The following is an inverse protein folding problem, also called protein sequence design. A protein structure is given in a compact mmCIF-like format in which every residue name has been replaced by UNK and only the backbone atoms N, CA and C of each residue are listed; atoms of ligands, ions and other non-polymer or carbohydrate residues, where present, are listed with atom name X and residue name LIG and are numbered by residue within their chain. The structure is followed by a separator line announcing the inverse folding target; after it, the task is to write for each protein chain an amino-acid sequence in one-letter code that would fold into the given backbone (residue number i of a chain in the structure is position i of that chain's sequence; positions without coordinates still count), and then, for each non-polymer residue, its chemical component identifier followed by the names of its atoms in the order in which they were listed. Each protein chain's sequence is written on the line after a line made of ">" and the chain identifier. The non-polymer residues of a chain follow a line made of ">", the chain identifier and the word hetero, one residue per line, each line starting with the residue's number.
data_IF_659136503264
#
_entry.id   IF_659136503264
#
_cell.length_a   1.000
_cell.length_b   1.000
_cell.length_c   1.000
_cell.angle_alpha   90.00
_cell.angle_beta   90.00
_cell.angle_gamma   90.00
#
_symmetry.space_group_name_H-M   'P 1'
#
loop_
_entity.id
_entity.type
_entity.pdbx_description
1 polymer ?
#
# COMPACT_ATOMS: atom_id res chain seq x y z
N UNK A 1 12.31 -9.58 26.00
CA UNK A 1 12.34 -8.19 26.02
C UNK A 1 12.36 -7.34 27.08
N UNK A 2 12.88 -5.97 26.70
CA UNK A 2 13.17 -5.04 27.83
C UNK A 2 13.46 -3.94 27.65
N UNK A 3 13.48 -2.98 28.32
CA UNK A 3 13.93 -1.40 28.16
C UNK A 3 14.30 -0.98 29.67
N UNK A 4 15.71 -0.50 29.54
CA UNK A 4 16.22 0.14 30.61
C UNK A 4 16.93 1.62 30.54
N UNK A 5 16.55 2.48 31.33
CA UNK A 5 17.03 3.72 31.56
C UNK A 5 17.97 3.80 32.79
N UNK A 6 19.32 4.37 32.28
CA UNK A 6 20.31 4.72 33.05
C UNK A 6 20.88 5.96 32.73
N UNK A 7 20.03 7.02 33.70
CA UNK A 7 20.55 8.59 33.36
C UNK A 7 19.50 8.72 32.25
N UNK A 8 20.51 9.16 31.33
CA UNK A 8 20.16 10.05 30.06
C UNK A 8 20.06 8.79 28.81
N UNK A 9 20.86 7.58 29.02
CA UNK A 9 20.71 6.75 28.33
C UNK A 9 19.22 5.66 28.35
N UNK A 10 19.00 5.25 27.39
CA UNK A 10 17.63 4.16 27.44
C UNK A 10 18.56 3.20 26.10
N UNK A 11 18.20 1.88 26.80
CA UNK A 11 19.08 0.62 26.31
C UNK A 11 17.89 -0.36 25.98
N UNK A 12 17.59 -0.96 24.44
CA UNK A 12 16.16 -1.54 24.12
C UNK A 12 17.01 -3.24 24.17
N UNK A 13 16.65 -4.17 24.64
CA UNK A 13 16.53 -5.27 24.17
C UNK A 13 15.26 -6.01 23.08
N UNK A 14 15.44 -6.01 22.02
CA UNK A 14 14.40 -6.68 21.10
C UNK A 14 14.60 -8.24 21.13
N UNK A 15 13.06 -8.58 20.58
CA UNK A 15 13.07 -9.53 20.51
C UNK A 15 13.83 -10.44 19.55
N UNK A 16 14.03 -11.81 19.64
CA UNK A 16 14.82 -12.75 18.61
C UNK A 16 14.24 -12.41 17.38
N UNK A 17 14.36 -12.26 16.31
CA UNK A 17 13.89 -12.27 14.73
C UNK A 17 13.37 -13.38 14.38
N UNK A 18 12.22 -13.47 14.77
CA UNK A 18 11.45 -15.16 14.39
C UNK A 18 10.55 -14.80 13.15
N UNK A 19 9.80 -15.35 12.05
CA UNK A 19 8.44 -15.44 11.62
C UNK A 19 7.13 -15.62 12.76
N UNK A 20 5.99 -15.13 12.84
CA UNK A 20 4.72 -15.69 13.43
C UNK A 20 4.66 -16.82 13.57
N UNK A 21 4.90 -17.30 12.71
CA UNK A 21 4.05 -19.16 12.61
C UNK A 21 5.31 -19.80 13.36
N UNK A 22 6.91 -19.83 13.16
CA UNK A 22 7.96 -20.25 14.72
C UNK A 22 7.69 -19.60 15.61
N UNK A 23 7.27 -18.51 16.21
CA UNK A 23 6.77 -18.32 17.14
C UNK A 23 5.55 -18.63 17.91
N UNK A 24 4.45 -19.03 16.87
CA UNK A 24 3.16 -20.03 17.43
C UNK A 24 3.67 -21.09 17.45
N UNK A 25 4.56 -21.78 17.00
CA UNK A 25 4.84 -23.13 17.09
C UNK A 25 5.93 -23.28 18.85
N UNK A 26 6.22 -21.81 19.23
CA UNK A 26 7.16 -22.47 20.24
C UNK A 26 6.47 -21.73 21.88
N UNK A 27 5.09 -21.34 21.49
CA UNK A 27 4.00 -20.43 22.46
C UNK A 27 3.38 -21.43 22.96
N UNK A 28 3.67 -21.45 24.94
CA UNK A 28 2.88 -22.59 25.45
C UNK A 28 1.34 -21.84 25.66
N UNK A 29 0.89 -21.00 25.26
CA UNK A 29 -0.72 -21.21 25.00
C UNK A 29 -1.03 -21.57 23.92
N UNK A 30 -0.45 -21.75 22.72
CA UNK A 30 -0.89 -22.54 21.21
C UNK A 30 -0.76 -24.13 22.38
N UNK A 31 -2.13 -24.66 21.52
CA UNK A 31 -2.62 -26.11 22.13
C UNK A 31 -1.83 -26.69 20.72
N UNK A 32 -1.37 -27.85 21.11
CA UNK A 32 -0.87 -29.32 20.17
C UNK A 32 -1.70 -29.13 19.15
N UNK A 33 -2.98 -29.54 19.27
CA UNK A 33 -3.86 -29.44 18.12
C UNK A 33 -3.89 -28.54 17.61
N UNK A 34 -3.99 -27.04 17.65
CA UNK A 34 -3.92 -26.03 16.97
C UNK A 34 -2.29 -25.75 15.83
N UNK A 35 -1.19 -26.26 16.67
CA UNK A 35 -0.20 -26.30 16.19
C UNK A 35 0.19 -27.10 15.24
N UNK A 36 -0.56 -28.06 15.29
CA UNK A 36 -0.65 -29.32 13.64
C UNK A 36 -1.09 -29.16 13.03
N UNK A 37 -2.78 -28.33 13.08
CA UNK A 37 -3.35 -27.92 12.04
C UNK A 37 -2.37 -26.56 11.45
N UNK A 38 -1.81 -26.05 11.79
CA UNK A 38 -1.20 -25.26 11.74
C UNK A 38 0.39 -25.46 10.77
N UNK A 39 0.58 -26.54 10.98
CA UNK A 39 1.71 -26.74 10.54
C UNK A 39 1.28 -27.80 8.94
N UNK A 40 0.22 -28.74 9.08
CA UNK A 40 -0.42 -28.91 7.91
C UNK A 40 -0.78 -27.80 6.67
N UNK A 41 -1.80 -26.58 7.21
CA UNK A 41 -2.35 -25.87 6.59
C UNK A 41 -0.88 -25.36 6.06
N UNK A 42 0.23 -24.70 6.70
CA UNK A 42 1.52 -24.12 6.09
C UNK A 42 1.98 -25.10 5.10
N UNK A 43 1.83 -26.78 5.37
CA UNK A 43 2.75 -27.61 4.14
C UNK A 43 1.88 -27.83 2.80
N UNK A 44 0.85 -26.99 2.43
CA UNK A 44 0.27 -27.15 1.82
C UNK A 44 0.56 -25.46 0.79
N UNK A 45 0.96 -24.29 1.29
CA UNK A 45 0.85 -23.44 0.91
C UNK A 45 1.84 -23.11 -0.24
N UNK A 46 1.63 -22.72 -1.14
CA UNK A 46 2.96 -22.43 -1.97
C UNK A 46 2.79 -20.72 -2.00
N UNK A 47 3.39 -20.17 -1.55
CA UNK A 47 3.71 -18.52 -1.28
C UNK A 47 3.74 -17.91 -2.63
N UNK A 48 4.81 -18.42 -3.60
CA UNK A 48 4.97 -17.83 -5.15
C UNK A 48 4.00 -18.20 -6.09
N UNK A 49 3.02 -19.42 -5.55
CA UNK A 49 1.79 -19.35 -6.54
C UNK A 49 0.65 -18.19 -5.89
N UNK A 50 0.24 -18.63 -4.63
CA UNK A 50 -0.71 -17.44 -4.02
C UNK A 50 -0.33 -15.87 -4.41
N UNK A 51 1.31 -15.26 -4.63
CA UNK A 51 1.75 -14.54 -4.90
C UNK A 51 1.49 -13.54 -6.26
N UNK A 52 2.14 -14.86 -7.05
CA UNK A 52 1.03 -14.86 -8.47
C UNK A 52 -0.34 -14.51 -8.95
N UNK A 53 -1.15 -15.18 -8.04
CA UNK A 53 -2.75 -15.08 -8.08
C UNK A 53 -3.37 -14.03 -7.87
N UNK A 54 -2.65 -13.19 -6.41
CA UNK A 54 -2.67 -11.93 -6.00
C UNK A 54 -2.28 -10.95 -7.05
N UNK A 55 -1.44 -10.71 -7.82
CA UNK A 55 -0.74 -9.93 -8.60
C UNK A 55 -1.46 -9.82 -9.65
N UNK A 56 -2.06 -10.82 -10.69
CA UNK A 56 -2.65 -11.21 -11.59
C UNK A 56 -4.10 -10.50 -11.38
N UNK A 57 -4.98 -11.05 -10.21
CA UNK A 57 -6.13 -10.29 -10.22
C UNK A 57 -6.11 -8.93 -9.91
N UNK A 58 -5.23 -8.56 -9.37
CA UNK A 58 -4.67 -6.72 -9.20
C UNK A 58 -4.94 -6.22 -10.46
N UNK A 59 -3.72 -6.67 -11.10
CA UNK A 59 -3.70 -6.01 -12.58
C UNK A 59 -5.31 -6.20 -13.48
N UNK A 60 -5.89 -7.57 -13.20
CA UNK A 60 -7.09 -7.45 -14.10
C UNK A 60 -7.97 -5.83 -13.03
N UNK A 61 -7.82 -6.04 -11.89
CA UNK A 61 -8.94 -5.20 -11.89
C UNK A 61 -8.28 -3.78 -11.80
N UNK A 62 -7.13 -3.55 -11.85
CA UNK A 62 -6.48 -2.32 -12.60
C UNK A 62 -6.85 -1.80 -13.71
N UNK A 63 -6.82 -3.12 -14.85
CA UNK A 63 -6.83 -2.59 -15.99
C UNK A 63 -8.64 -2.23 -16.30
N UNK A 64 -9.73 -3.04 -15.64
CA UNK A 64 -11.54 -2.81 -15.42
C UNK A 64 -11.24 -1.20 -15.08
N UNK A 65 -10.85 -0.35 -14.00
CA UNK A 65 -11.01 0.44 -13.47
C UNK A 65 -10.61 1.51 -14.33
N UNK A 66 -9.32 1.20 -14.77
CA UNK A 66 -8.61 2.41 -15.90
C UNK A 66 -9.11 2.68 -17.62
N UNK A 67 -9.47 0.91 -17.76
CA UNK A 67 -9.98 1.23 -18.93
C UNK A 67 -11.29 1.85 -19.46
N UNK A 68 -12.13 2.67 -18.34
CA UNK A 68 -12.63 3.31 -18.63
C UNK A 68 -12.27 5.05 -18.44
N UNK A 69 -11.78 5.22 -19.81
CA UNK A 69 -11.88 6.66 -20.00
C UNK A 69 -12.24 8.07 -19.58
N UNK A 70 -11.39 8.24 -18.52
CA UNK A 70 -12.28 9.78 -18.18
C UNK A 70 -13.09 10.59 -18.88
N UNK A 71 -13.57 11.61 -18.14
CA UNK A 71 -13.92 12.50 -19.54
C UNK A 71 -12.73 13.27 -20.06
N UNK A 72 -12.74 13.78 -21.25
CA UNK A 72 -11.62 14.45 -21.89
C UNK A 72 -11.06 15.27 -20.95
N UNK A 73 -9.78 15.71 -20.95
CA UNK A 73 -8.88 16.62 -19.93
C UNK A 73 -9.79 18.10 -20.90
N UNK A 74 -10.55 19.00 -20.42
CA UNK A 74 -10.94 20.63 -21.15
C UNK A 74 -9.34 20.86 -21.71
N UNK A 75 -9.41 21.08 -22.66
CA UNK A 75 -7.89 21.88 -22.92
C UNK A 75 -7.69 23.12 -21.89
N UNK A 76 -6.58 23.25 -21.58
CA UNK A 76 -6.32 24.75 -20.55
C UNK A 76 -6.76 25.79 -21.44
N UNK A 77 -7.61 26.63 -20.82
CA UNK A 77 -8.36 28.05 -21.42
C UNK A 77 -6.95 28.75 -21.47
N UNK A 78 -6.53 29.19 -22.63
CA UNK A 78 -5.24 29.91 -23.38
C UNK A 78 -6.00 31.36 -22.82
N UNK A 79 -5.07 31.89 -21.65
CA UNK A 79 -5.50 32.93 -21.44
C UNK A 79 -5.07 33.90 -22.90
N UNK A 80 -5.74 35.10 -23.46
CA UNK A 80 -5.26 35.78 -23.75
C UNK A 80 -4.03 36.95 -23.68
N UNK A 81 -3.17 37.06 -23.97
CA UNK A 81 -1.97 37.48 -24.11
C UNK A 81 -1.82 39.05 -23.40
N UNK A 82 -1.57 39.55 -22.67
CA UNK A 82 -1.54 40.70 -21.92
C UNK A 82 -0.98 42.38 -22.54
N UNK A 83 -0.51 41.79 -23.88
CA UNK A 83 0.05 42.71 -24.94
C UNK A 83 -1.58 42.85 -25.75
N UNK A 84 -2.71 42.41 -25.98
CA UNK A 84 -3.28 42.31 -26.66
C UNK A 84 -4.03 43.84 -26.61
N UNK A 85 -3.40 44.65 -27.35
CA UNK A 85 -4.19 46.07 -27.36
C UNK A 85 -5.75 46.01 -28.09
N UNK A 86 -6.34 45.78 -26.72
CA UNK A 86 -8.42 46.03 -26.89
C UNK A 86 -8.50 47.67 -26.93
N UNK A 87 -8.45 48.65 -28.31
CA UNK A 87 -8.56 49.59 -28.43
C UNK A 87 -10.12 49.84 -28.34
N UNK A 88 -10.64 50.05 -27.21
CA UNK A 88 -12.52 50.21 -27.15
C UNK A 88 -12.43 51.54 -28.13
N UNK A 89 -13.19 51.52 -29.46
CA UNK A 89 -13.90 52.28 -30.15
C UNK A 89 -14.64 53.06 -29.33
N UNK A 90 -14.79 54.26 -28.84
CA UNK A 90 -15.93 54.93 -28.59
C UNK A 90 -17.07 55.46 -29.60
N UNK A 91 -18.12 55.04 -29.33
CA UNK A 91 -19.15 55.06 -30.08
C UNK A 91 -19.77 56.79 -30.00
N UNK A 92 -19.55 57.63 -31.43
CA UNK A 92 -19.60 58.55 -31.16
C UNK A 92 -21.55 58.40 -31.73
N UNK A 93 -22.16 59.37 -31.34
CA UNK A 93 -24.12 59.75 -31.46
C UNK A 93 -23.41 60.71 -32.86
#
# INVERSE_FOLDING_TARGET
>A
ISKVRDGAKVSKKYDRATTPHRRAERHDEVGVEDTAILADTYATLNPAAIQRGIQSLTTELLTLTTSKAGPARRAPVTRASVHESTNQTSRAS
#
